data_IF_657438825377
#
_entry.id   IF_657438825377
#
_cell.length_a   1.000
_cell.length_b   1.000
_cell.length_c   1.000
_cell.angle_alpha   90.00
_cell.angle_beta   90.00
_cell.angle_gamma   90.00
#
_symmetry.space_group_name_H-M   'P 1'
#
loop_
_entity.id
_entity.type
_entity.pdbx_description
1 polymer ?
#
# COMPACT_ATOMS: atom_id res chain seq x y z
N UNK A 1 20.18 -13.79 11.76
CA UNK A 1 19.54 -14.93 11.10
C UNK A 1 19.56 -14.78 9.59
N UNK A 2 19.81 -15.17 9.06
CA UNK A 2 19.84 -15.29 7.53
C UNK A 2 18.34 -15.66 7.01
N UNK A 3 17.82 -14.53 6.49
CA UNK A 3 16.38 -14.43 5.59
C UNK A 3 16.68 -15.58 4.57
N UNK A 4 16.21 -16.31 4.69
CA UNK A 4 15.61 -17.76 3.98
C UNK A 4 15.57 -17.17 2.57
N UNK A 5 15.88 -17.28 1.02
CA UNK A 5 15.38 -17.14 0.38
C UNK A 5 14.51 -17.64 -0.25
N UNK A 6 13.32 -16.81 -0.29
CA UNK A 6 11.47 -17.15 -0.62
C UNK A 6 11.77 -17.98 -1.87
N UNK A 7 11.32 -18.86 -1.94
CA UNK A 7 10.92 -19.62 -3.43
C UNK A 7 10.65 -19.09 -4.34
N UNK A 8 10.57 -18.88 -5.47
CA UNK A 8 10.61 -17.53 -6.76
C UNK A 8 9.28 -18.09 -7.28
N UNK A 9 7.82 -17.52 -7.05
CA UNK A 9 6.82 -17.85 -7.67
C UNK A 9 7.23 -17.53 -9.15
N UNK A 10 6.63 -18.28 -9.89
CA UNK A 10 6.12 -18.29 -11.59
C UNK A 10 5.43 -17.02 -11.22
N UNK A 11 5.64 -16.05 -12.88
CA UNK A 11 5.20 -15.21 -12.93
C UNK A 11 3.56 -15.56 -13.61
N UNK A 12 3.20 -16.77 -13.98
CA UNK A 12 1.54 -17.30 -14.00
C UNK A 12 1.08 -17.30 -13.00
N UNK A 13 1.53 -17.49 -12.10
CA UNK A 13 1.09 -17.84 -10.64
C UNK A 13 1.12 -16.44 -10.12
N UNK A 14 1.95 -15.53 -10.09
CA UNK A 14 1.82 -14.33 -9.25
C UNK A 14 0.24 -13.44 -9.97
N UNK A 15 0.18 -13.42 -11.62
CA UNK A 15 -0.87 -12.91 -11.82
C UNK A 15 -2.01 -13.79 -11.98
N UNK A 16 -2.28 -14.94 -11.15
CA UNK A 16 -3.53 -15.37 -11.00
C UNK A 16 -3.99 -15.20 -9.50
N UNK A 17 -2.82 -15.41 -8.79
CA UNK A 17 -3.13 -14.86 -7.49
C UNK A 17 -3.46 -13.65 -7.05
N UNK A 18 -2.63 -12.11 -7.81
CA UNK A 18 -3.46 -10.90 -7.70
C UNK A 18 -4.54 -10.55 -8.41
N UNK A 19 -4.83 -11.15 -9.35
CA UNK A 19 -6.19 -11.07 -9.67
C UNK A 19 -7.18 -11.61 -8.64
N UNK A 20 -7.05 -12.49 -7.97
CA UNK A 20 -7.92 -13.54 -7.15
C UNK A 20 -7.52 -12.65 -5.52
N UNK A 21 -6.33 -11.80 -5.43
CA UNK A 21 -6.50 -10.94 -3.82
C UNK A 21 -7.41 -9.93 -4.29
N UNK A 22 -7.40 -9.02 -5.71
CA UNK A 22 -8.42 -8.22 -5.68
C UNK A 22 -9.66 -8.76 -6.03
N UNK A 23 -9.81 -9.65 -6.63
CA UNK A 23 -11.49 -9.97 -6.42
C UNK A 23 -12.05 -10.08 -4.53
N UNK A 24 -11.26 -10.83 -4.06
CA UNK A 24 -11.81 -11.20 -3.16
C UNK A 24 -11.62 -9.74 -2.28
N UNK A 25 -11.24 -8.63 -2.53
CA UNK A 25 -11.19 -7.52 -1.54
C UNK A 25 -11.98 -6.85 -1.91
N UNK A 26 -11.86 -6.45 -2.98
CA UNK A 26 -12.99 -5.89 -3.52
C UNK A 26 -14.76 -6.28 -3.51
N UNK A 27 -14.57 -7.42 -3.50
CA UNK A 27 -15.82 -8.17 -3.19
C UNK A 27 -16.51 -8.48 -1.85
N UNK A 28 -15.55 -8.19 -0.21
CA UNK A 28 -15.48 -7.70 0.89
C UNK A 28 -15.60 -6.39 0.92
N UNK A 29 -14.69 -5.66 0.24
CA UNK A 29 -15.47 -3.66 0.62
C UNK A 29 -16.96 -3.65 0.07
N UNK A 30 -17.54 -4.48 -1.62
CA UNK A 30 -18.69 -3.88 -1.92
C UNK A 30 -19.48 -4.61 -1.17
N UNK A 31 -19.51 -5.79 -0.47
CA UNK A 31 -20.49 -6.46 0.43
C UNK A 31 -20.40 -5.65 1.35
N UNK A 32 -19.86 -5.40 2.30
CA UNK A 32 -19.69 -4.54 4.12
C UNK A 32 -20.56 -3.18 3.87
N UNK A 33 -19.70 -2.76 2.93
CA UNK A 33 -20.34 -0.78 2.04
C UNK A 33 -22.16 -1.47 2.39
N UNK A 34 -22.24 -2.13 1.01
CA UNK A 34 -23.71 -2.02 0.92
C UNK A 34 -24.54 -2.89 1.37
N UNK A 35 -24.33 -3.69 2.32
CA UNK A 35 -24.92 -4.30 4.14
C UNK A 35 -25.38 -3.11 5.10
N UNK A 36 -23.83 -2.44 5.01
CA UNK A 36 -24.41 -0.65 5.85
C UNK A 36 -24.78 0.18 5.40
N UNK A 37 -25.12 0.35 4.03
CA UNK A 37 -26.26 1.57 3.95
C UNK A 37 -27.23 0.76 3.62
N UNK A 38 -27.31 -0.40 3.77
CA UNK A 38 -29.08 -0.72 2.99
C UNK A 38 -29.70 -0.38 4.81
N UNK A 39 -28.83 -0.97 5.76
CA UNK A 39 -29.30 -1.14 7.18
C UNK A 39 -29.45 0.18 7.62
N UNK A 40 -28.64 0.91 7.21
CA UNK A 40 -29.02 2.60 7.20
C UNK A 40 -29.94 3.13 6.59
N UNK A 41 -30.17 2.85 5.57
CA UNK A 41 -31.88 3.32 4.82
C UNK A 41 -32.99 2.23 5.17
N UNK A 42 -33.33 1.50 5.70
CA UNK A 42 -34.37 0.62 5.83
C UNK A 42 -34.92 0.37 7.22
N UNK A 43 -33.57 0.61 8.22
CA UNK A 43 -33.76 0.29 9.59
C UNK A 43 -33.43 1.25 10.49
N UNK A 44 -32.41 1.59 10.50
CA UNK A 44 -31.71 2.74 11.25
C UNK A 44 -32.19 4.68 11.14
N UNK A 45 -32.66 4.95 9.56
CA UNK A 45 -32.62 5.92 9.18
C UNK A 45 -31.28 6.94 9.48
N UNK A 46 -30.08 6.42 8.48
CA UNK A 46 -28.85 6.77 8.61
C UNK A 46 -28.79 8.29 9.19
N UNK A 47 -28.03 8.65 10.70
CA UNK A 47 -27.68 9.94 10.27
C UNK A 47 -26.77 11.04 9.68
N UNK A 48 -26.58 11.94 9.52
CA UNK A 48 -25.50 12.72 8.65
C UNK A 48 -24.02 12.42 8.95
N UNK A 49 -23.98 12.11 10.60
CA UNK A 49 -22.33 11.08 10.59
C UNK A 49 -21.84 10.08 9.86
N UNK A 50 -22.89 9.12 10.67
CA UNK A 50 -22.86 7.54 9.61
C UNK A 50 -22.79 8.01 8.04
N UNK A 51 -23.69 8.57 7.33
CA UNK A 51 -23.27 9.03 5.90
C UNK A 51 -21.88 9.47 5.35
N UNK A 52 -21.63 10.70 6.59
CA UNK A 52 -20.00 11.00 6.07
C UNK A 52 -18.86 9.91 6.20
N UNK A 53 -18.83 9.50 7.58
CA UNK A 53 -18.31 8.45 7.89
C UNK A 53 -18.31 6.76 6.92
N UNK A 54 -19.18 6.41 6.29
CA UNK A 54 -19.46 5.64 5.06
C UNK A 54 -18.95 6.15 3.88
N UNK A 55 -18.88 7.26 3.54
CA UNK A 55 -18.63 8.40 2.28
C UNK A 55 -16.99 8.09 2.46
N UNK A 56 -16.32 8.42 3.51
CA UNK A 56 -15.04 8.57 3.93
C UNK A 56 -14.51 6.83 3.82
N UNK A 57 -15.06 6.02 4.28
CA UNK A 57 -14.89 4.45 4.18
C UNK A 57 -14.65 4.24 2.59
N UNK A 58 -15.52 4.33 2.30
CA UNK A 58 -15.78 3.99 0.76
C UNK A 58 -14.80 4.67 -0.33
N UNK A 59 -14.26 5.75 -0.23
CA UNK A 59 -13.40 6.35 -0.83
C UNK A 59 -12.29 5.92 -0.33
N UNK A 60 -11.47 5.71 0.52
CA UNK A 60 -10.30 4.85 0.97
C UNK A 60 -10.12 3.39 0.40
N UNK A 61 -11.49 2.78 0.50
CA UNK A 61 -11.49 1.30 0.05
C UNK A 61 -11.27 1.57 -1.60
N UNK A 62 -11.79 2.49 -2.30
CA UNK A 62 -12.00 2.52 -3.98
C UNK A 62 -10.45 2.77 -4.30
N UNK A 63 -9.67 3.76 -3.41
CA UNK A 63 -8.34 4.35 -3.38
C UNK A 63 -7.45 3.04 -3.25
N UNK A 64 -7.45 2.11 -2.21
CA UNK A 64 -6.61 1.13 -2.03
C UNK A 64 -7.01 0.24 -2.74
N UNK A 65 -7.92 0.19 -3.71
CA UNK A 65 -7.93 -1.09 -4.85
C UNK A 65 -7.54 -1.03 -5.98
N UNK A 66 -7.88 0.57 -6.26
CA UNK A 66 -6.83 1.42 -7.68
C UNK A 66 -5.77 1.27 -7.61
N UNK A 67 -5.41 1.52 -6.77
CA UNK A 67 -3.70 1.42 -6.49
C UNK A 67 -3.38 0.03 -6.52
N UNK A 68 -3.88 -1.13 -5.87
CA UNK A 68 -3.98 -2.48 -6.04
C UNK A 68 -3.79 -2.42 -7.43
N UNK A 69 -4.51 -2.07 -8.20
CA UNK A 69 -5.12 -2.10 -9.42
C UNK A 69 -4.19 -1.76 -10.36
N UNK A 70 -3.59 -0.60 -10.10
CA UNK A 70 -2.22 0.19 -10.66
C UNK A 70 -0.73 -1.01 -10.78
N UNK A 71 -1.04 -1.66 -9.11
CA UNK A 71 0.34 -2.31 -8.99
C UNK A 71 0.65 -3.79 -9.66
N UNK A 72 -0.60 -3.99 -10.15
CA UNK A 72 -0.87 -5.39 -10.68
C UNK A 72 -0.62 -5.49 -12.54
N UNK A 73 -0.58 -4.20 -13.15
CA UNK A 73 -0.09 -4.26 -14.55
C UNK A 73 0.56 -4.83 -15.06
N UNK A 74 0.05 -5.69 -15.60
CA UNK A 74 0.48 -7.51 -16.23
C UNK A 74 1.03 -6.35 -18.13
N UNK A 75 2.28 -7.45 -18.08
CA UNK A 75 2.86 -6.96 -19.70
C UNK A 75 2.59 -8.46 -20.83
N UNK A 76 2.43 -8.52 -21.26
CA UNK A 76 1.89 -9.49 -22.21
C UNK A 76 2.54 -9.84 -23.91
N UNK A 77 3.09 -11.11 -24.07
CA UNK A 77 3.32 -10.60 -25.42
C UNK A 77 2.92 -10.76 -26.64
N UNK A 78 3.52 -10.71 -27.73
CA UNK A 78 2.78 -10.64 -29.06
C UNK A 78 1.94 -12.22 -28.97
N UNK A 79 2.14 -13.01 -28.22
CA UNK A 79 1.57 -14.93 -28.29
C UNK A 79 0.53 -14.34 -27.05
N UNK A 80 0.38 -13.55 -26.09
CA UNK A 80 -0.45 -13.34 -24.92
C UNK A 80 -0.33 -13.89 -23.77
N UNK A 81 1.38 -14.61 -23.70
CA UNK A 81 1.94 -14.87 -22.79
C UNK A 81 2.30 -13.65 -21.80
N UNK A 82 2.05 -14.35 -20.83
CA UNK A 82 2.55 -12.83 -19.30
C UNK A 82 3.85 -13.33 -19.46
N UNK A 83 4.47 -12.16 -19.63
CA UNK A 83 6.02 -12.01 -19.42
C UNK A 83 6.20 -11.26 -18.44
N UNK A 84 5.65 -10.38 -17.66
CA UNK A 84 6.00 -9.73 -16.50
C UNK A 84 4.23 -9.78 -15.50
N UNK A 85 4.02 -10.05 -14.37
CA UNK A 85 3.01 -10.13 -14.00
C UNK A 85 2.45 -8.77 -13.29
N UNK A 86 3.43 -7.94 -12.90
CA UNK A 86 3.32 -6.44 -12.36
C UNK A 86 4.26 -6.76 -10.88
N UNK A 87 3.78 -5.96 -10.01
CA UNK A 87 4.16 -6.29 -8.46
C UNK A 87 3.27 -7.19 -7.65
N UNK A 88 3.93 -8.13 -7.38
CA UNK A 88 3.12 -8.91 -6.20
C UNK A 88 2.73 -8.41 -5.39
N UNK A 89 1.23 -8.53 -4.90
CA UNK A 89 0.52 -7.92 -3.81
C UNK A 89 0.59 -8.93 -2.50
N UNK A 90 0.89 -10.02 -2.64
CA UNK A 90 0.58 -11.36 -1.29
C UNK A 90 2.73 -10.96 -1.06
N UNK A 91 3.33 -10.28 -1.64
CA UNK A 91 4.44 -10.62 -1.15
C UNK A 91 4.23 -9.28 0.50
N UNK A 92 4.75 -9.28 1.63
CA UNK A 92 4.96 -8.69 2.77
C UNK A 92 6.33 -7.51 2.53
N UNK A 93 6.94 -7.66 1.90
CA UNK A 93 7.74 -5.92 1.62
C UNK A 93 7.04 -4.73 0.37
N UNK A 94 5.84 -5.32 -0.33
CA UNK A 94 5.28 -4.75 -1.03
C UNK A 94 4.03 -3.50 -0.80
N UNK A 95 4.09 -2.58 -1.51
CA UNK A 95 2.81 -1.47 -0.71
C UNK A 95 1.33 -1.88 -1.00
N UNK A 96 1.41 -3.22 -1.51
CA UNK A 96 0.14 -3.97 -1.53
C UNK A 96 -0.71 -4.79 -0.17
N UNK A 97 0.15 -5.00 0.62
CA UNK A 97 -0.23 -4.79 1.76
C UNK A 97 -0.54 -3.92 2.90
N UNK A 98 -0.17 -2.66 2.58
CA UNK A 98 -0.80 -1.29 2.98
C UNK A 98 -2.07 -0.92 2.72
N UNK A 99 -2.63 -1.08 1.07
CA UNK A 99 -3.74 -1.67 0.37
C UNK A 99 -4.74 -2.34 1.19
N UNK A 100 -4.27 -3.69 1.16
CA UNK A 100 -5.31 -4.56 1.96
C UNK A 100 -5.56 -4.33 2.98
N UNK A 101 -4.64 -3.57 4.15
CA UNK A 101 -4.67 -3.50 5.67
C UNK A 101 -6.09 -2.24 5.47
N UNK A 102 -5.63 -1.19 4.84
CA UNK A 102 -6.72 -0.18 4.40
C UNK A 102 -8.03 -0.69 4.26
N UNK A 103 -8.52 -1.67 3.24
CA UNK A 103 -9.42 -2.37 3.30
C UNK A 103 -10.18 -3.31 4.39
N UNK A 104 -9.49 -3.83 5.10
CA UNK A 104 -9.73 -4.90 6.12
C UNK A 104 -10.60 -3.57 7.32
N UNK A 105 -9.46 -2.55 7.21
CA UNK A 105 -9.60 -1.57 8.47
C UNK A 105 -11.27 -1.19 8.12
N UNK A 106 -11.09 -0.06 6.82
CA UNK A 106 -12.62 0.16 6.26
C UNK A 106 -13.97 -0.76 6.17
N UNK A 107 -14.11 -2.05 6.30
CA UNK A 107 -14.89 -2.94 6.39
C UNK A 107 -15.04 -3.53 7.67
N UNK A 108 -14.12 -3.44 8.77
CA UNK A 108 -14.25 -2.95 10.62
C UNK A 108 -14.65 -2.29 10.60
N UNK A 109 -14.82 -0.85 10.65
CA UNK A 109 -15.41 0.50 10.39
C UNK A 109 -16.60 0.27 10.08
N UNK A 110 -16.96 -0.14 9.29
CA UNK A 110 -18.39 -0.13 8.28
C UNK A 110 -19.01 -1.19 9.61
N UNK A 111 -18.83 -2.38 9.65
CA UNK A 111 -19.51 -3.37 10.68
C UNK A 111 -19.30 -2.82 12.01
N UNK A 112 -18.77 -1.69 12.89
CA UNK A 112 -19.03 -1.60 14.21
C UNK A 112 -19.54 -0.21 14.22
N UNK A 113 -19.85 0.57 12.91
CA UNK A 113 -20.51 1.58 12.69
C UNK A 113 -21.98 1.37 12.72
N UNK A 114 -22.56 0.10 12.81
CA UNK A 114 -24.17 -0.55 13.00
C UNK A 114 -23.91 -0.16 14.64
N UNK A 115 -23.11 -0.78 15.41
CA UNK A 115 -23.48 -0.12 16.79
C UNK A 115 -22.90 0.84 17.28
N UNK A 116 -22.29 1.72 16.71
CA UNK A 116 -21.86 3.58 17.25
C UNK A 116 -21.28 4.20 15.72
N UNK A 117 -21.57 5.23 15.33
CA UNK A 117 -21.28 6.07 14.11
C UNK A 117 -19.72 6.45 14.62
N UNK A 118 -19.48 6.96 16.09
CA UNK A 118 -17.93 7.18 16.37
C UNK A 118 -17.07 6.56 16.11
N UNK A 119 -17.51 5.19 15.27
CA UNK A 119 -16.63 4.12 15.29
C UNK A 119 -15.36 4.77 14.50
N UNK A 120 -16.16 5.41 13.54
CA UNK A 120 -15.42 5.88 12.01
C UNK A 120 -14.01 6.31 12.51
N UNK A 121 -14.21 6.83 13.72
CA UNK A 121 -12.84 7.59 14.22
C UNK A 121 -11.74 6.88 13.90
N UNK A 122 -11.72 5.78 13.57
CA UNK A 122 -10.75 4.65 13.90
C UNK A 122 -9.95 5.06 12.36
N UNK A 123 -10.56 4.83 11.66
CA UNK A 123 -9.90 5.77 10.03
C UNK A 123 -8.75 6.74 10.59
N UNK A 124 -9.12 7.45 11.26
CA UNK A 124 -8.00 8.60 12.03
C UNK A 124 -7.03 7.81 12.02
N UNK A 125 -6.40 6.59 12.59
CA UNK A 125 -5.48 5.89 12.50
C UNK A 125 -4.36 5.70 11.35
N UNK A 126 -5.24 5.51 9.97
CA UNK A 126 -4.59 5.80 8.64
C UNK A 126 -3.62 7.21 8.38
N UNK A 127 -4.18 8.45 8.71
CA UNK A 127 -3.45 9.38 8.44
C UNK A 127 -2.27 9.48 9.67
N UNK A 128 -2.63 9.30 10.94
CA UNK A 128 -1.64 8.99 12.29
C UNK A 128 -0.55 8.47 11.50
N UNK A 129 -0.42 6.83 10.93
CA UNK A 129 0.33 5.83 10.52
C UNK A 129 1.56 6.73 9.40
N UNK A 130 0.94 7.26 8.99
CA UNK A 130 1.63 8.10 7.74
C UNK A 130 2.29 9.02 7.91
N UNK A 131 1.60 9.93 8.90
CA UNK A 131 2.30 10.97 9.48
C UNK A 131 3.84 10.38 10.08
N UNK A 132 3.65 9.49 11.03
CA UNK A 132 4.76 8.58 12.00
C UNK A 132 5.66 8.21 10.86
N UNK A 133 5.26 7.22 9.53
CA UNK A 133 6.30 6.81 8.88
C UNK A 133 7.05 7.56 7.91
N UNK A 134 6.53 9.08 7.88
CA UNK A 134 7.19 10.09 7.12
C UNK A 134 7.92 10.87 8.25
N UNK A 135 7.53 10.70 9.24
CA UNK A 135 8.44 11.27 10.35
C UNK A 135 10.08 10.26 10.63
N UNK A 136 9.72 9.43 10.76
CA UNK A 136 10.45 8.38 10.66
C UNK A 136 11.55 7.97 9.88
N UNK A 137 10.97 8.23 8.72
CA UNK A 137 11.88 7.26 7.48
C UNK A 137 12.26 8.72 6.51
N UNK A 138 11.92 10.26 6.64
CA UNK A 138 12.62 11.08 6.00
C UNK A 138 12.73 12.07 6.76
N UNK A 139 11.87 12.86 7.76
CA UNK A 139 11.99 14.33 8.29
C UNK A 139 13.18 13.74 9.47
N UNK A 140 13.11 12.84 10.14
CA UNK A 140 13.79 12.63 11.46
C UNK A 140 14.94 12.70 10.76
N UNK A 141 15.46 11.54 9.90
CA UNK A 141 16.63 11.86 9.54
C UNK A 141 17.38 13.03 8.73
N UNK A 142 16.51 13.26 8.57
CA UNK A 142 16.65 14.78 7.48
C UNK A 142 17.52 16.12 8.32
N UNK A 143 16.37 16.13 9.64
CA UNK A 143 16.79 16.91 10.73
C UNK A 143 17.98 16.75 11.48
N UNK A 144 17.76 15.77 11.39
CA UNK A 144 19.03 14.69 12.62
C UNK A 144 20.21 14.44 12.05
N UNK A 145 20.46 14.71 10.59
CA UNK A 145 21.43 14.45 9.70
C UNK A 145 22.69 14.99 10.62
N UNK A 146 23.76 14.02 10.95
CA UNK A 146 24.77 14.40 11.71
C UNK A 146 25.74 15.43 10.59
N UNK A 147 26.28 17.09 10.51
CA UNK A 147 27.20 17.96 9.76
C UNK A 147 27.70 16.83 8.94
N UNK A 148 28.10 16.96 7.62
CA UNK A 148 29.03 15.78 6.54
C UNK A 148 30.43 16.46 7.15
N UNK A 149 30.83 15.40 8.39
CA UNK A 149 32.24 15.41 8.54
C UNK A 149 33.03 14.86 7.40
N UNK A 150 33.80 16.09 6.97
CA UNK A 150 34.72 15.95 5.46
C UNK A 150 35.38 14.85 5.61
N UNK A 151 34.66 13.65 4.96
CA UNK A 151 35.76 12.11 5.24
C UNK A 151 36.75 12.40 4.05
N UNK A 152 37.92 12.90 4.40
CA UNK A 152 39.35 12.70 3.84
C UNK A 152 39.89 11.82 3.01
N UNK A 153 39.25 10.62 2.95
CA UNK A 153 39.22 9.56 2.82
C UNK A 153 38.21 9.23 0.93
N UNK A 154 37.16 10.21 0.77
CA UNK A 154 36.56 10.08 -0.26
C UNK A 154 37.04 11.20 -1.12
N UNK A 155 37.42 11.78 -0.67
CA UNK A 155 38.22 12.77 -1.76
C UNK A 155 39.86 11.78 -2.25
N UNK A 156 40.32 11.16 -1.71
CA UNK A 156 41.28 10.08 -1.99
C UNK A 156 40.81 9.23 -2.77
N UNK A 157 39.32 8.16 -2.84
CA UNK A 157 39.31 7.80 -3.72
C UNK A 157 38.82 8.05 -5.08
N UNK A 158 38.21 9.02 -4.94
CA UNK A 158 37.62 10.23 -5.63
C UNK A 158 38.67 10.56 -7.03
N UNK A 159 39.85 10.92 -6.25
CA UNK A 159 41.21 11.33 -7.32
C UNK A 159 41.64 9.86 -8.27
N UNK A 160 41.48 8.85 -7.42
CA UNK A 160 42.00 7.83 -7.77
C UNK A 160 41.03 6.91 -9.26
N UNK A 161 40.11 7.26 -9.12
CA UNK A 161 39.28 7.05 -9.98
C UNK A 161 39.24 7.74 -11.33
N UNK A 162 39.44 9.50 -11.07
CA UNK A 162 39.56 10.31 -11.96
C UNK A 162 40.96 9.92 -12.56
N UNK A 163 42.48 9.45 -12.29
CA UNK A 163 43.48 9.08 -12.66
C UNK A 163 43.77 7.79 -13.43
N UNK A 164 42.22 6.58 -13.37
CA UNK A 164 42.06 5.82 -13.99
C UNK A 164 41.50 6.02 -15.45
N UNK A 165 40.50 6.64 -15.42
CA UNK A 165 39.91 7.24 -16.75
C UNK A 165 40.68 8.67 -17.74
N UNK A 166 41.60 9.18 -17.06
CA UNK A 166 42.21 9.94 -18.50
C UNK A 166 43.57 8.86 -18.61
N UNK A 167 43.77 8.03 -18.36
CA UNK A 167 45.14 7.24 -18.43
C UNK A 167 44.37 6.09 -19.79
N UNK A 168 43.12 6.08 -20.07
CA UNK A 168 42.76 5.32 -21.26
C UNK A 168 42.52 6.20 -22.11
N UNK A 169 42.42 7.36 -22.53
CA UNK A 169 42.52 7.89 -23.73
C UNK A 169 44.37 8.43 -24.75
#
# INVERSE_FOLDING_TARGET
MQKGKQAVRGQKQIYEENRSTIFYYSLASVCTAALVACLNVTIFTGTTGLWTGWVISCSLQIFSIAAMCFMVKSVRNERNHIVDAGIDLNDPQTFGEYCKDIIILCCLAHLLSIAWAHFYCILLTLPIFAMYKLWVGFLGPWFFAPAEEKDDSQDKKQRRREKKVFVRH
#
